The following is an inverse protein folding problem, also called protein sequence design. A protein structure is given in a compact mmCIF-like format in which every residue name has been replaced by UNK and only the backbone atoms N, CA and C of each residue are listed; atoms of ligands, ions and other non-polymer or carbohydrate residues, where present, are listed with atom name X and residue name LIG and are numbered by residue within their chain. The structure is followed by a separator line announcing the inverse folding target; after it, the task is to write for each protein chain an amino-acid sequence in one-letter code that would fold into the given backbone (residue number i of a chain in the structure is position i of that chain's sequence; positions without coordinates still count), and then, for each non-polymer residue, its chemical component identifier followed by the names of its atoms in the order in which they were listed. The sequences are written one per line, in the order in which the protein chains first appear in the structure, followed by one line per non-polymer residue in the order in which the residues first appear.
data_IF_776838336568
#
_entry.id   IF_776838336568
#
_cell.length_a   1.000
_cell.length_b   1.000
_cell.length_c   1.000
_cell.angle_alpha   90.00
_cell.angle_beta   90.00
_cell.angle_gamma   90.00
#
_symmetry.space_group_name_H-M   'P 1'
#
loop_
_entity.id
_entity.type
_entity.pdbx_description
1 polymer ?
#
# COMPACT_ATOMS: atom_id res chain seq x y z
N UNK A 1 21.78 2.86 -19.34
CA UNK A 1 20.45 4.05 -18.58
C UNK A 1 20.81 4.06 -17.74
N UNK A 2 20.33 5.60 -16.95
CA UNK A 2 19.80 5.64 -15.30
C UNK A 2 19.37 4.98 -14.90
N UNK A 3 19.15 4.14 -14.09
CA UNK A 3 18.37 3.08 -13.13
C UNK A 3 16.74 3.87 -13.06
N UNK A 4 15.98 3.31 -13.86
CA UNK A 4 14.50 3.42 -13.31
C UNK A 4 13.92 2.97 -11.67
N UNK A 5 13.63 4.01 -10.68
CA UNK A 5 13.28 3.82 -10.04
C UNK A 5 11.77 4.51 -9.44
N UNK A 6 11.13 3.79 -9.06
CA UNK A 6 9.81 3.92 -8.62
C UNK A 6 9.57 3.76 -7.23
N UNK A 7 8.65 4.70 -7.14
CA UNK A 7 7.74 4.63 -5.63
C UNK A 7 6.53 4.15 -5.60
N UNK A 8 6.22 3.11 -4.61
CA UNK A 8 4.87 2.70 -4.75
C UNK A 8 4.53 3.00 -2.77
N UNK A 9 3.78 4.36 -2.82
CA UNK A 9 3.70 4.62 -1.40
C UNK A 9 2.43 4.13 -0.62
N UNK A 10 2.56 3.92 0.42
CA UNK A 10 1.34 3.53 0.84
C UNK A 10 0.86 3.54 2.67
N UNK A 11 -0.08 3.39 3.20
CA UNK A 11 -0.32 3.12 4.90
C UNK A 11 -0.07 1.65 5.29
N UNK A 12 -0.92 0.69 4.28
CA UNK A 12 -0.73 -0.69 4.12
C UNK A 12 -0.70 -1.56 5.60
N UNK A 13 -2.54 -1.39 5.79
CA UNK A 13 -2.61 -1.19 7.20
C UNK A 13 -4.12 -1.77 7.22
N UNK A 14 -4.06 -3.62 6.89
CA UNK A 14 -2.76 -4.62 6.46
C UNK A 14 -2.82 -4.42 5.35
N UNK A 15 -1.32 -4.57 4.30
CA UNK A 15 -1.14 -5.27 3.24
C UNK A 15 -2.39 -5.93 2.70
N UNK A 16 -2.66 -5.85 1.23
CA UNK A 16 -4.16 -6.55 0.70
C UNK A 16 -3.38 -7.63 -0.51
N UNK A 17 -4.55 -8.19 -0.74
CA UNK A 17 -4.81 -8.91 -1.98
C UNK A 17 -4.73 -7.40 -3.22
N UNK A 18 -4.90 -6.74 -3.20
CA UNK A 18 -5.18 -5.73 -4.16
C UNK A 18 -3.59 -4.82 -3.93
N UNK A 19 -3.03 -4.29 -3.15
CA UNK A 19 -1.77 -4.26 -2.95
C UNK A 19 -0.72 -4.92 -3.55
N UNK A 20 -0.86 -6.22 -3.23
CA UNK A 20 0.19 -7.28 -3.96
C UNK A 20 -0.05 -7.24 -5.93
N UNK A 21 -1.35 -6.88 -5.98
CA UNK A 21 -1.21 -6.78 -7.39
C UNK A 21 -0.61 -5.88 -7.59
N UNK A 22 -0.65 -4.55 -7.16
CA UNK A 22 -0.14 -3.53 -7.70
C UNK A 22 1.54 -3.19 -7.44
N UNK A 23 1.76 -3.70 -6.80
CA UNK A 23 3.46 -4.19 -6.31
C UNK A 23 3.54 -4.99 -7.75
N UNK A 24 3.02 -6.17 -7.61
CA UNK A 24 3.73 -7.18 -8.68
C UNK A 24 3.75 -6.42 -10.52
N UNK A 25 2.89 -5.50 -10.49
CA UNK A 25 2.64 -4.82 -11.49
C UNK A 25 3.43 -3.91 -11.74
N UNK A 26 3.57 -3.30 -10.90
CA UNK A 26 4.44 -1.44 -11.02
C UNK A 26 5.92 -2.11 -11.12
N UNK A 27 6.54 -3.57 -10.14
CA UNK A 27 7.80 -4.38 -9.98
C UNK A 27 8.37 -4.21 -11.57
N UNK A 28 7.58 -4.30 -12.99
CA UNK A 28 7.79 -4.49 -14.21
C UNK A 28 8.05 -3.53 -14.82
N UNK A 29 7.44 -2.03 -14.12
CA UNK A 29 7.56 -1.26 -15.11
C UNK A 29 8.96 -0.18 -14.66
N UNK A 30 9.80 -0.64 -13.87
CA UNK A 30 10.65 -0.10 -12.96
C UNK A 30 12.12 -1.11 -13.03
N UNK A 31 13.20 -0.36 -13.22
CA UNK A 31 13.86 -1.38 -12.45
C UNK A 31 14.52 -1.61 -11.14
N UNK A 32 13.99 -0.89 -9.87
CA UNK A 32 14.06 -0.76 -8.85
C UNK A 32 12.51 -0.68 -8.25
N UNK A 33 11.62 -1.23 -7.37
CA UNK A 33 10.42 -0.09 -6.40
C UNK A 33 10.78 -0.45 -5.57
N UNK A 34 10.59 0.69 -4.88
CA UNK A 34 10.34 1.17 -3.06
C UNK A 34 8.67 0.79 -2.73
N UNK A 35 8.65 0.11 -2.00
CA UNK A 35 7.46 0.31 -1.29
C UNK A 35 7.34 1.43 0.66
N UNK A 36 7.16 2.95 0.11
CA UNK A 36 7.16 3.65 0.66
C UNK A 36 5.59 3.46 1.90
N UNK A 37 5.94 2.86 3.21
CA UNK A 37 5.38 2.47 4.37
C UNK A 37 5.66 4.16 5.35
N UNK A 38 4.18 4.95 4.98
CA UNK A 38 4.09 6.15 5.74
C UNK A 38 4.53 5.70 7.34
N UNK A 39 4.34 6.39 8.32
CA UNK A 39 4.84 6.44 9.64
C UNK A 39 3.83 7.50 10.57
N UNK A 40 3.40 8.20 9.73
CA UNK A 40 2.73 9.27 10.39
C UNK A 40 1.18 8.62 10.23
N UNK A 41 0.85 9.39 11.54
CA UNK A 41 0.06 8.87 12.12
C UNK A 41 -2.24 9.40 12.42
N UNK A 42 -1.80 10.05 10.53
CA UNK A 42 -3.33 10.47 10.51
C UNK A 42 -4.43 9.78 10.40
N UNK A 43 -4.17 8.52 10.56
CA UNK A 43 -5.77 7.62 10.29
C UNK A 43 -5.52 6.43 11.93
N UNK A 44 -5.32 6.96 12.77
CA UNK A 44 -4.91 5.84 13.89
C UNK A 44 -4.85 4.35 13.26
N UNK A 45 -3.75 4.01 13.01
CA UNK A 45 -3.21 2.64 11.85
C UNK A 45 -3.93 1.29 13.13
N UNK A 46 -4.38 0.10 12.79
CA UNK A 46 -4.35 -1.19 13.68
C UNK A 46 -3.09 -1.34 13.69
N UNK A 47 -2.05 -1.49 12.95
CA UNK A 47 -0.58 -2.29 13.29
C UNK A 47 0.46 -0.77 13.31
N UNK A 48 0.96 -0.96 14.07
CA UNK A 48 2.31 0.06 13.84
C UNK A 48 3.05 0.27 12.90
N UNK A 49 3.63 0.96 12.52
CA UNK A 49 4.87 1.25 11.70
C UNK A 49 5.77 -0.17 11.65
N UNK A 50 6.71 -0.94 12.56
CA UNK A 50 7.45 -1.64 12.81
C UNK A 50 6.46 -3.01 11.87
N UNK A 51 5.69 -3.11 12.67
CA UNK A 51 4.61 -4.25 12.02
C UNK A 51 3.80 -4.19 10.75
N UNK A 52 3.35 -2.95 9.99
CA UNK A 52 3.04 -2.96 8.74
C UNK A 52 4.45 -2.77 7.91
N UNK A 53 5.41 -2.47 7.86
CA UNK A 53 6.72 -2.73 7.40
C UNK A 53 7.30 -4.40 7.03
N UNK A 54 6.94 -5.18 8.54
CA UNK A 54 7.20 -6.45 8.26
C UNK A 54 6.19 -7.26 7.63
N UNK A 55 4.86 -7.12 7.55
CA UNK A 55 4.38 -7.88 7.10
C UNK A 55 4.31 -7.56 5.46
N UNK A 56 4.54 -6.12 4.94
CA UNK A 56 4.60 -5.82 3.75
C UNK A 56 5.90 -6.54 2.94
N UNK A 57 7.17 -6.37 3.65
CA UNK A 57 8.38 -7.17 3.70
C UNK A 57 8.27 -8.43 3.27
N UNK A 58 7.67 -9.62 4.20
CA UNK A 58 7.35 -10.77 4.16
C UNK A 58 6.44 -10.96 3.07
N UNK A 59 5.14 -10.61 2.58
CA UNK A 59 4.60 -10.66 1.76
C UNK A 59 4.87 -10.29 0.23
N UNK A 60 6.12 -9.37 0.04
CA UNK A 60 7.11 -9.57 -1.27
C UNK A 60 7.56 -10.60 -1.49
N UNK A 61 8.48 -10.82 -0.09
CA UNK A 61 9.28 -11.85 -0.69
C UNK A 61 8.71 -13.21 -0.75
N UNK A 62 7.20 -13.23 -0.22
CA UNK A 62 6.88 -14.58 -0.75
C UNK A 62 5.92 -14.87 -1.80
N UNK A 63 6.33 -13.63 -2.84
CA UNK A 63 6.04 -13.29 -4.41
C UNK A 63 7.17 -13.56 -5.32
N UNK A 64 8.18 -13.40 -4.98
CA UNK A 64 8.91 -14.18 -5.29
C UNK A 64 9.75 -12.35 -6.10
N UNK A 65 9.83 -11.69 -5.75
CA UNK A 65 9.71 -10.38 -6.55
C UNK A 65 11.57 -9.59 -6.31
N UNK A 66 12.39 -10.09 -6.59
CA UNK A 66 13.32 -9.81 -6.68
C UNK A 66 13.88 -7.91 -6.51
N UNK A 67 13.38 -7.40 -7.59
CA UNK A 67 13.69 -6.17 -7.20
C UNK A 67 13.01 -5.10 -6.53
N UNK A 68 12.17 -5.75 -5.22
CA UNK A 68 11.45 -4.88 -4.48
C UNK A 68 12.43 -4.38 -3.06
N UNK A 69 12.13 -3.73 -2.47
CA UNK A 69 12.47 -2.79 -0.75
C UNK A 69 11.56 -1.92 -0.39
N UNK A 70 11.49 -2.71 1.24
CA UNK A 70 10.26 -1.98 1.74
C UNK A 70 11.33 -0.85 2.55
N UNK A 71 10.45 0.70 2.44
CA UNK A 71 11.35 1.28 3.07
C UNK A 71 10.01 2.29 4.09
N UNK A 72 10.31 2.51 5.47
CA UNK A 72 9.40 3.83 5.90
C UNK A 72 9.78 4.82 5.91
N UNK A 73 9.08 6.07 5.86
CA UNK A 73 9.03 7.23 5.94
C UNK A 73 7.99 8.18 6.77
N UNK A 74 8.63 9.22 7.26
CA UNK A 74 7.77 10.56 7.94
C UNK A 74 8.07 11.61 7.39
N UNK A 75 7.98 11.97 5.99
CA UNK A 75 8.27 12.55 5.27
C UNK A 75 7.28 12.94 4.25
N UNK A 76 7.05 14.53 3.59
CA UNK A 76 6.38 14.56 1.95
C UNK A 76 6.96 13.37 1.20
N UNK A 77 5.63 13.19 0.41
CA UNK A 77 5.96 11.60 -0.37
C UNK A 77 7.53 12.40 -1.69
N UNK A 78 7.05 13.71 -2.00
CA UNK A 78 8.14 13.86 -3.17
C UNK A 78 9.79 14.44 -2.29
N UNK A 79 9.39 14.66 -1.30
CA UNK A 79 11.15 14.90 -0.49
C UNK A 79 11.53 13.30 -0.31
N UNK A 80 10.40 12.63 0.28
CA UNK A 80 11.07 10.95 0.01
C UNK A 80 11.31 10.08 -1.07
N UNK A 81 10.34 10.15 -2.34
CA UNK A 81 10.62 10.01 -3.38
C UNK A 81 11.96 10.67 -3.73
N UNK A 82 12.41 11.84 -4.12
CA UNK A 82 13.32 12.57 -4.57
C UNK A 82 14.53 12.33 -3.44
N UNK A 83 15.00 11.62 -2.52
CA UNK A 83 15.86 11.18 -1.24
C UNK A 83 16.08 9.83 -2.01
N UNK A 84 15.09 8.89 -2.34
CA UNK A 84 15.22 7.72 -2.93
C UNK A 84 15.95 7.65 -4.69
N UNK A 85 16.03 8.96 -4.75
CA UNK A 85 16.36 8.58 -6.36
C UNK A 85 15.40 8.58 -7.52
N UNK A 86 13.83 8.35 -6.99
CA UNK A 86 13.04 8.08 -7.42
C UNK A 86 12.65 8.85 -8.91
N UNK A 87 12.33 8.29 -10.03
CA UNK A 87 11.50 9.51 -11.00
C UNK A 87 9.88 8.62 -10.98
N UNK A 88 9.35 8.11 -10.39
CA UNK A 88 8.16 7.24 -10.63
C UNK A 88 7.65 6.98 -9.62
N UNK A 89 5.99 7.51 -9.48
CA UNK A 89 5.68 7.40 -8.41
C UNK A 89 4.55 6.33 -8.83
N UNK A 90 4.59 5.08 -8.04
CA UNK A 90 3.04 4.12 -8.21
C UNK A 90 2.05 4.13 -7.56
N UNK A 91 0.67 4.08 -8.53
CA UNK A 91 -0.33 4.19 -7.78
C UNK A 91 -1.27 3.41 -8.21
N UNK A 92 -2.03 2.71 -7.44
CA UNK A 92 -3.47 1.58 -7.80
C UNK A 92 -4.75 2.85 -7.83
N UNK A 93 -5.64 2.43 -8.71
CA UNK A 93 -7.01 2.62 -9.18
C UNK A 93 -7.94 1.98 -8.79
N UNK A 94 -8.55 2.06 -8.07
CA UNK A 94 -10.20 0.90 -7.74
C UNK A 94 -11.25 1.64 -8.87
N UNK A 95 -12.01 2.70 -8.71
CA UNK A 95 -12.90 3.28 -9.29
C UNK A 95 -12.88 4.67 -9.40
N UNK A 96 -13.76 5.21 -9.86
CA UNK A 96 -14.03 6.66 -10.37
C UNK A 96 -13.48 8.12 -9.11
N UNK A 97 -13.93 7.03 -7.62
CA UNK A 97 -13.74 8.08 -6.83
C UNK A 97 -12.56 8.28 -5.98
N UNK A 98 -11.56 7.20 -6.36
CA UNK A 98 -10.08 7.13 -6.08
C UNK A 98 -9.73 8.35 -7.11
N UNK A 99 -9.68 7.96 -8.51
CA UNK A 99 -9.45 8.93 -9.38
C UNK A 99 -9.58 10.46 -8.98
N UNK A 100 -10.53 11.04 -8.37
CA UNK A 100 -10.89 12.34 -8.24
C UNK A 100 -9.16 12.83 -7.04
N UNK A 101 -9.75 12.41 -5.99
CA UNK A 101 -8.77 12.32 -5.30
C UNK A 101 -7.23 12.28 -5.59
N UNK A 102 -6.72 11.38 -6.48
CA UNK A 102 -5.46 10.64 -6.90
C UNK A 102 -4.83 11.94 -8.27
N UNK A 103 -6.05 12.10 -8.89
CA UNK A 103 -5.55 13.28 -9.84
C UNK A 103 -5.70 14.70 -8.95
N UNK A 104 -6.03 15.11 -8.38
CA UNK A 104 -5.76 16.21 -7.60
C UNK A 104 -3.93 16.24 -6.90
N UNK A 105 -3.67 15.10 -6.35
CA UNK A 105 -3.01 14.26 -5.74
C UNK A 105 -1.34 14.59 -6.65
N UNK A 106 -1.96 14.06 -7.79
CA UNK A 106 -0.64 13.91 -8.84
C UNK A 106 -0.37 15.02 -9.54
N UNK A 107 -1.45 15.74 -9.12
CA UNK A 107 -1.27 17.56 -9.78
C UNK A 107 -0.61 18.44 -8.84
N UNK A 108 -1.00 18.33 -8.11
CA UNK A 108 0.35 18.81 -6.76
C UNK A 108 1.52 18.46 -6.20
N UNK A 109 1.97 17.51 -6.92
CA UNK A 109 3.07 16.57 -7.13
C UNK A 109 3.77 17.21 -8.07
N UNK A 110 3.14 16.89 -8.85
CA UNK A 110 3.88 17.82 -10.12
C UNK A 110 4.17 19.16 -10.23
N UNK A 111 3.21 20.08 -9.49
CA UNK A 111 3.90 21.55 -9.15
C UNK A 111 5.05 21.34 -8.32
N UNK A 112 5.42 20.41 -7.24
CA UNK A 112 6.23 20.09 -6.11
C UNK A 112 7.49 19.96 -6.94
N UNK A 113 7.69 18.93 -7.89
CA UNK A 113 8.56 18.15 -8.60
C UNK A 113 8.33 17.42 -9.94
N UNK A 114 8.52 18.66 -11.01
CA UNK A 114 7.57 17.94 -12.37
C UNK A 114 8.80 16.97 -12.84
N UNK A 115 10.07 16.33 -12.49
CA UNK A 115 11.31 15.36 -12.69
C UNK A 115 9.99 14.10 -12.21
N UNK A 116 9.23 13.90 -11.05
CA UNK A 116 8.94 12.92 -10.82
C UNK A 116 7.36 12.35 -11.11
N UNK A 117 7.75 11.57 -12.03
CA UNK A 117 5.99 11.33 -12.69
C UNK A 117 5.28 10.42 -12.23
N UNK A 118 4.07 10.81 -12.07
CA UNK A 118 2.80 9.70 -11.76
C UNK A 118 1.85 8.90 -12.19
N UNK A 119 2.29 7.65 -11.93
CA UNK A 119 1.81 6.80 -13.21
C UNK A 119 0.77 6.00 -12.57
N UNK A 120 -0.50 5.64 -12.57
CA UNK A 120 -1.37 5.17 -12.01
C UNK A 120 -1.81 3.47 -12.48
N UNK A 121 -1.94 2.66 -11.87
CA UNK A 121 -2.53 1.01 -12.93
C UNK A 121 -3.66 0.71 -12.08
N UNK A 122 -4.76 0.47 -13.01
CA UNK A 122 -6.04 0.12 -12.51
C UNK A 122 -5.80 -1.36 -12.38
N UNK A 123 -6.39 -1.38 -10.91
CA UNK A 123 -6.39 -3.01 -9.68
C UNK A 123 -7.05 -3.72 -10.70
N UNK A 124 -6.95 -4.81 -10.91
CA UNK A 124 -7.48 -5.91 -11.23
C UNK A 124 -9.08 -6.16 -10.62
N UNK A 125 -9.83 -6.54 -11.95
CA UNK A 125 -11.35 -6.09 -11.66
C UNK A 125 -11.83 -6.96 -10.00
N UNK A 126 -11.31 -7.95 -9.85
CA UNK A 126 -11.93 -9.12 -8.97
C UNK A 126 -11.23 -8.40 -7.25
N UNK A 127 -10.07 -7.48 -7.28
CA UNK A 127 -9.44 -6.81 -6.15
C UNK A 127 -9.94 -5.90 -6.45
N UNK A 128 -10.60 -4.83 -7.35
CA UNK A 128 -11.23 -3.36 -7.24
C UNK A 128 -11.82 -3.44 -5.81
N UNK A 129 -12.45 -3.96 -5.05
CA UNK A 129 -13.33 -3.86 -4.12
C UNK A 129 -12.87 -4.02 -2.73
N UNK A 130 -11.52 -4.50 -2.96
CA UNK A 130 -10.95 -4.54 -1.74
C UNK A 130 -10.14 -2.96 -1.00
N UNK A 131 -10.77 -2.63 -0.10
CA UNK A 131 -9.86 -1.58 0.70
C UNK A 131 -9.22 -2.24 2.18
N UNK A 132 -7.93 -1.78 2.68
CA UNK A 132 -7.53 -2.31 4.14
C UNK A 132 -8.43 -1.58 5.15
N UNK A 133 -9.31 -0.22 5.19
CA UNK A 133 -10.48 -0.01 5.76
C UNK A 133 -11.44 -1.27 5.90
N UNK A 134 -11.93 -1.44 4.77
CA UNK A 134 -13.53 -2.39 4.97
C UNK A 134 -12.66 -4.20 5.34
N UNK A 135 -11.79 -4.37 4.83
CA UNK A 135 -11.06 -5.71 5.60
C UNK A 135 -10.96 -5.59 7.26
N UNK A 136 -10.46 -4.54 7.75
CA UNK A 136 -10.65 -4.01 9.32
C UNK A 136 -12.00 -4.12 9.41
N UNK A 137 -13.15 -3.46 9.15
CA UNK A 137 -14.17 -3.51 9.58
C UNK A 137 -14.52 -4.65 9.57
N UNK A 138 -14.65 -5.23 8.68
CA UNK A 138 -15.68 -7.12 8.49
C UNK A 138 -15.04 -7.51 9.37
N UNK A 139 -13.40 -7.99 10.09
CA UNK A 139 -12.40 -8.44 10.90
C UNK A 139 -13.26 -8.02 11.74
N UNK A 140 -13.06 -6.62 12.34
CA UNK A 140 -13.86 -6.31 14.03
C UNK A 140 -15.44 -6.49 14.32
N UNK A 141 -16.24 -6.76 13.22
CA UNK A 141 -17.45 -7.53 13.03
C UNK A 141 -17.30 -8.54 13.20
N UNK A 142 -16.66 -9.29 13.54
CA UNK A 142 -16.28 -11.08 13.11
C UNK A 142 -16.56 -11.54 11.89
N UNK A 143 -16.67 -10.67 10.61
CA UNK A 143 -16.52 -11.62 9.31
C UNK A 143 -15.36 -11.77 8.86
N UNK A 144 -15.47 -12.94 7.77
CA UNK A 144 -14.21 -13.56 7.28
C UNK A 144 -13.65 -12.69 6.49
N UNK A 145 -12.16 -13.10 6.21
CA UNK A 145 -11.58 -11.88 5.22
C UNK A 145 -10.18 -12.54 4.24
N UNK A 146 -10.39 -13.77 4.65
CA UNK A 146 -9.23 -14.40 4.00
C UNK A 146 -9.74 -14.25 2.42
N UNK A 147 -10.36 -14.08 1.72
CA UNK A 147 -10.92 -13.36 0.17
C UNK A 147 -10.30 -12.48 0.06
N UNK A 148 -9.46 -11.54 0.62
CA UNK A 148 -9.12 -9.70 0.95
C UNK A 148 -7.73 -9.90 0.97
N UNK A 149 -7.14 -10.63 1.72
CA UNK A 149 -5.79 -10.91 2.61
C UNK A 149 -5.08 -12.39 2.22
N UNK A 150 -3.78 -12.41 2.44
CA UNK A 150 -2.90 -13.28 2.52
C UNK A 150 -3.66 -14.59 3.88
N UNK A 151 -3.04 -15.54 4.06
CA UNK A 151 -3.44 -16.34 5.27
C UNK A 151 -2.56 -15.97 6.56
N UNK A 152 -1.43 -15.45 6.17
CA UNK A 152 -0.83 -14.99 6.93
C UNK A 152 -1.16 -13.57 7.79
N UNK A 153 -1.02 -12.63 6.90
CA UNK A 153 -2.29 -11.42 7.15
C UNK A 153 -3.38 -11.56 7.66
N UNK A 154 -4.17 -12.22 7.33
CA UNK A 154 -5.85 -12.75 7.99
C UNK A 154 -5.49 -13.18 9.59
N UNK A 155 -4.50 -13.88 9.74
CA UNK A 155 -4.38 -14.50 11.35
C UNK A 155 -3.85 -13.28 12.26
N UNK A 156 -2.93 -13.08 11.30
CA UNK A 156 -2.13 -11.14 12.31
C UNK A 156 -3.23 -10.11 12.69
N UNK A 157 -4.57 -10.37 11.49
CA UNK A 157 -6.02 -9.10 11.75
C UNK A 157 -6.75 -10.03 12.61
N UNK A 158 -6.54 -11.22 12.57
CA UNK A 158 -7.61 -12.02 13.72
C UNK A 158 -7.32 -11.83 14.99
N UNK A 159 -6.06 -12.06 15.11
CA UNK A 159 -5.15 -11.85 16.73
C UNK A 159 -4.87 -10.78 17.18
N UNK A 160 -5.32 -9.48 16.18
CA UNK A 160 -5.04 -8.35 16.51
C UNK A 160 -6.79 -8.01 17.03
N UNK A 161 -7.69 -8.18 16.14
CA UNK A 161 -8.96 -7.88 16.90
C UNK A 161 -9.28 -8.46 18.20
N UNK A 162 -8.97 -10.12 18.47
CA UNK A 162 -9.36 -10.72 19.53
C UNK A 162 -8.35 -9.80 20.91
N UNK A 163 -7.39 -8.71 20.76
CA UNK A 163 -6.56 -8.02 21.54
C UNK A 163 -7.41 -6.52 21.86
N UNK A 164 -7.86 -6.28 20.72
CA UNK A 164 -8.41 -4.87 20.51
C UNK A 164 -10.23 -5.20 21.04
N UNK A 165 -10.69 -6.56 21.20
CA UNK A 165 -12.10 -6.81 21.16
C UNK A 165 -12.85 -6.86 20.22
N UNK A 166 -13.80 -7.87 19.74
CA UNK A 166 -14.85 -7.61 18.95
C UNK A 166 -15.47 -6.27 19.14
N UNK A 167 -16.35 -5.97 17.74
CA UNK A 167 -17.45 -4.59 17.97
C UNK A 167 -19.02 -5.33 17.53
N UNK A 168 -19.88 -4.88 17.52
CA UNK A 168 -21.21 -5.09 17.74
C UNK A 168 -21.56 -6.36 18.77
N UNK A 169 -22.84 -6.44 18.25
CA UNK A 169 -23.72 -7.33 19.35
C UNK A 169 -23.97 -8.97 18.77
N UNK A 170 -24.12 -9.23 17.68
CA UNK A 170 -24.44 -10.26 16.78
C UNK A 170 -23.40 -10.81 15.98
#
# INVERSE_FOLDING_TARGET
MAQRIGVYPGTFDPITLGHLDIIRRGAKLVDKLIIGVTTNPSKNPMFTPEERMAMVSREVADQGIDNVEVVGFNALLMKFARAQGASVIVRGLRAVADFEYEYQMAGMNQQLDAEIETVFLMADVSLQPIASKLVKEIALFGGEIADFVTPMVRDEVVARVEKLGRLGDY
#
